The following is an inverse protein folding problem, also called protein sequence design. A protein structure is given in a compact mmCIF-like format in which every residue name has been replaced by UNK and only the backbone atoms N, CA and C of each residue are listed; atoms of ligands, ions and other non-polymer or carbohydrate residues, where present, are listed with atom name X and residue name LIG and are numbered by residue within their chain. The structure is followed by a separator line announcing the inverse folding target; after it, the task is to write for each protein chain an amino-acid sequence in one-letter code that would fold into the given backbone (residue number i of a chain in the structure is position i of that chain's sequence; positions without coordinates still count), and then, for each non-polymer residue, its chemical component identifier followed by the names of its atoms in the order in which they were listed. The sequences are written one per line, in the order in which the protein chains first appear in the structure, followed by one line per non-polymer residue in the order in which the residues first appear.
data_IF_763954930744
#
_entry.id   IF_763954930744
#
_cell.length_a   1.000
_cell.length_b   1.000
_cell.length_c   1.000
_cell.angle_alpha   90.00
_cell.angle_beta   90.00
_cell.angle_gamma   90.00
#
_symmetry.space_group_name_H-M   'P 1'
#
loop_
_entity.id
_entity.type
_entity.pdbx_description
1 polymer ?
#
# COMPACT_ATOMS: atom_id res chain seq x y z
N UNK A 1 25.45 4.41 62.03
CA UNK A 1 25.46 4.84 60.78
C UNK A 1 24.43 4.93 59.41
N UNK A 2 23.56 6.14 60.03
CA UNK A 2 22.98 6.29 58.95
C UNK A 2 22.74 5.88 57.40
N UNK A 3 22.39 4.64 56.64
CA UNK A 3 23.01 4.84 55.11
C UNK A 3 22.10 6.21 54.29
N UNK A 4 22.49 7.22 53.87
CA UNK A 4 21.28 8.05 52.98
C UNK A 4 21.47 7.22 51.94
N UNK A 5 19.98 6.79 51.81
CA UNK A 5 19.40 6.30 50.44
C UNK A 5 19.37 7.38 49.43
N UNK A 6 19.65 8.97 49.55
CA UNK A 6 19.43 10.07 48.64
C UNK A 6 20.69 9.88 47.63
N UNK A 7 21.87 9.80 47.62
CA UNK A 7 22.45 9.08 46.69
C UNK A 7 22.43 8.36 45.79
N UNK A 8 22.07 7.36 45.99
CA UNK A 8 21.65 6.03 45.35
C UNK A 8 20.07 5.98 44.38
N UNK A 9 19.52 6.76 45.03
CA UNK A 9 18.21 7.90 44.25
C UNK A 9 18.42 8.14 43.05
N UNK A 10 19.29 9.27 43.38
CA UNK A 10 20.05 10.49 42.59
C UNK A 10 20.41 9.61 40.91
N UNK A 11 21.65 8.60 41.34
CA UNK A 11 21.70 7.59 40.58
C UNK A 11 20.71 6.78 39.79
N UNK A 12 20.07 6.61 40.24
CA UNK A 12 19.57 5.29 39.18
C UNK A 12 18.41 7.09 38.71
N UNK A 13 17.67 8.33 39.23
CA UNK A 13 17.64 8.15 38.14
C UNK A 13 18.44 9.33 37.30
N UNK A 14 19.60 9.41 37.35
CA UNK A 14 19.97 9.76 36.16
C UNK A 14 20.80 8.69 35.21
N UNK A 15 20.49 7.31 35.65
CA UNK A 15 20.66 6.39 34.60
C UNK A 15 19.35 6.10 33.92
N UNK A 16 17.80 5.95 34.28
CA UNK A 16 17.17 6.35 33.80
C UNK A 16 16.73 7.41 33.25
N UNK A 17 17.60 8.68 33.17
CA UNK A 17 17.32 9.68 32.08
C UNK A 17 18.28 9.61 31.08
N UNK A 18 19.63 8.71 31.70
CA UNK A 18 20.28 8.43 30.27
C UNK A 18 19.62 7.53 29.01
N UNK A 19 19.29 6.29 30.17
CA UNK A 19 18.78 4.80 28.90
C UNK A 19 17.58 6.03 27.96
N UNK A 20 16.71 6.65 28.46
CA UNK A 20 15.50 7.29 27.44
C UNK A 20 16.26 7.82 26.59
N UNK A 21 17.43 9.27 26.54
CA UNK A 21 18.36 9.93 25.54
C UNK A 21 18.57 9.22 24.92
N UNK A 22 18.94 8.01 25.47
CA UNK A 22 19.67 7.23 24.41
C UNK A 22 18.82 6.28 23.18
N UNK A 23 17.69 6.11 24.10
CA UNK A 23 16.82 5.33 23.10
C UNK A 23 16.00 6.55 21.99
N UNK A 24 15.71 7.54 21.85
CA UNK A 24 15.56 8.60 21.17
C UNK A 24 16.63 8.75 20.31
N UNK A 25 17.75 9.28 20.46
CA UNK A 25 18.81 9.59 19.67
C UNK A 25 19.48 8.30 18.92
N UNK A 26 19.77 7.25 19.42
CA UNK A 26 20.14 6.03 18.79
C UNK A 26 19.14 5.43 18.22
N UNK A 27 18.17 4.93 18.47
CA UNK A 27 17.01 3.67 18.15
C UNK A 27 16.07 4.15 17.50
N UNK A 28 15.48 5.88 17.21
CA UNK A 28 14.71 6.99 16.56
C UNK A 28 13.19 6.17 16.85
N UNK A 29 13.28 5.54 18.29
CA UNK A 29 12.09 5.48 18.76
C UNK A 29 11.35 6.37 19.46
N UNK A 30 10.08 7.12 18.73
CA UNK A 30 9.31 8.36 19.07
C UNK A 30 9.07 8.03 20.56
N UNK A 31 8.77 8.91 21.15
CA UNK A 31 8.45 8.62 22.73
C UNK A 31 6.79 8.63 22.42
N UNK A 32 6.42 8.97 21.84
CA UNK A 32 4.62 9.21 21.27
C UNK A 32 4.44 8.41 20.19
N UNK A 33 3.21 7.60 20.59
CA UNK A 33 2.65 6.72 19.23
C UNK A 33 2.69 7.46 18.56
N UNK A 34 3.30 6.84 17.63
CA UNK A 34 3.36 7.75 15.99
C UNK A 34 1.55 7.41 15.49
N UNK A 35 1.24 9.02 15.21
CA UNK A 35 -0.58 8.80 14.56
C UNK A 35 -0.73 7.63 13.61
N UNK A 36 -1.64 6.83 13.82
CA UNK A 36 -1.79 5.51 13.09
C UNK A 36 -2.55 6.54 11.81
N UNK A 37 -1.74 6.49 10.79
CA UNK A 37 -2.42 6.73 9.50
C UNK A 37 -2.18 5.63 9.06
N UNK A 38 -3.85 5.41 8.27
CA UNK A 38 -4.14 4.42 7.41
C UNK A 38 -3.75 4.20 6.49
N UNK A 39 -2.88 2.90 6.42
CA UNK A 39 -2.30 2.37 5.50
C UNK A 39 -3.49 1.62 4.50
N UNK A 40 -3.37 1.08 3.22
CA UNK A 40 -4.43 0.94 2.25
C UNK A 40 -3.74 -0.24 1.47
N UNK A 41 -4.16 -1.36 1.72
CA UNK A 41 -3.15 -2.84 0.61
C UNK A 41 -4.29 -2.94 -0.02
N UNK A 42 -4.03 -2.65 -1.51
CA UNK A 42 -4.82 -3.19 -2.42
C UNK A 42 -4.16 -4.07 -3.28
N UNK A 43 -4.28 -5.78 -3.68
CA UNK A 43 -4.07 -6.51 -4.38
C UNK A 43 -4.69 -7.16 -5.56
N UNK A 44 -3.83 -7.04 -6.54
CA UNK A 44 -4.06 -8.21 -8.38
C UNK A 44 -3.46 -8.97 -7.97
N UNK A 45 -4.53 -10.19 -8.29
CA UNK A 45 -3.97 -11.42 -8.79
C UNK A 45 -4.53 -11.40 -9.96
N UNK A 46 -3.18 -12.73 -10.71
CA UNK A 46 -3.78 -13.16 -12.24
C UNK A 46 -3.44 -14.74 -12.32
N UNK A 47 -4.36 -15.33 -12.07
CA UNK A 47 -3.65 -16.75 -12.01
C UNK A 47 -4.17 -17.67 -13.61
N UNK A 48 -3.35 -17.67 -14.45
CA UNK A 48 -3.75 -18.72 -15.52
C UNK A 48 -2.63 -19.59 -15.53
N UNK A 49 -3.10 -20.66 -16.75
CA UNK A 49 -2.62 -21.77 -17.23
C UNK A 49 -1.59 -22.02 -18.82
N UNK A 50 -0.53 -21.94 -18.33
CA UNK A 50 0.29 -21.88 -19.73
C UNK A 50 0.37 -23.15 -20.64
N UNK A 51 0.40 -22.79 -21.78
CA UNK A 51 0.56 -24.45 -23.05
C UNK A 51 1.74 -24.37 -23.53
N UNK A 52 2.67 -24.69 -23.06
CA UNK A 52 4.06 -24.08 -23.32
C UNK A 52 4.46 -23.30 -24.37
N UNK A 53 4.35 -22.04 -24.33
CA UNK A 53 4.07 -21.00 -24.84
C UNK A 53 4.70 -20.07 -23.98
N UNK A 54 4.93 -18.71 -24.91
CA UNK A 54 5.65 -17.60 -24.12
C UNK A 54 4.65 -17.00 -23.33
N UNK A 55 4.47 -16.68 -22.27
CA UNK A 55 3.51 -15.97 -22.06
C UNK A 55 4.13 -14.41 -21.79
N UNK A 56 3.12 -13.56 -21.79
CA UNK A 56 3.57 -11.94 -21.80
C UNK A 56 2.09 -11.51 -20.92
N UNK A 57 2.18 -10.90 -19.91
CA UNK A 57 1.07 -10.45 -19.09
C UNK A 57 1.51 -8.38 -18.92
N UNK A 58 0.70 -8.38 -18.86
CA UNK A 58 0.56 -6.48 -18.78
C UNK A 58 -0.52 -5.45 -17.76
N UNK A 59 -0.05 -5.41 -16.71
CA UNK A 59 -0.94 -4.56 -15.69
C UNK A 59 -0.66 -3.35 -16.17
N UNK A 60 -2.14 -2.53 -15.86
CA UNK A 60 -1.87 -0.94 -16.38
C UNK A 60 -2.08 -0.19 -14.43
N UNK A 61 -1.31 0.12 -14.22
CA UNK A 61 -1.34 1.23 -12.90
C UNK A 61 -1.17 2.48 -13.61
N UNK A 62 -2.89 3.78 -12.89
CA UNK A 62 -2.99 5.06 -13.32
C UNK A 62 -1.29 5.48 -12.28
N UNK A 63 -0.82 6.45 -12.91
CA UNK A 63 -0.14 7.07 -12.24
C UNK A 63 -0.19 7.86 -11.15
N UNK A 64 -1.47 8.57 -11.05
CA UNK A 64 -2.06 9.78 -10.44
C UNK A 64 -2.90 9.27 -9.54
N UNK A 65 -2.43 9.44 -8.41
CA UNK A 65 -3.36 9.29 -6.81
C UNK A 65 -3.36 10.18 -6.10
N UNK A 66 -4.56 11.18 -6.41
CA UNK A 66 -4.93 12.03 -5.55
C UNK A 66 -4.65 11.63 -4.14
N UNK A 67 -4.44 12.37 -3.79
CA UNK A 67 -4.17 12.01 -1.80
C UNK A 67 -3.83 11.16 -1.51
N UNK A 68 -3.27 10.19 -1.88
CA UNK A 68 -2.76 9.31 -1.80
C UNK A 68 -1.23 8.92 -2.52
N UNK A 69 -0.43 8.46 -1.22
CA UNK A 69 1.36 8.15 -1.82
C UNK A 69 1.15 6.76 -1.88
N UNK A 70 2.16 6.57 -3.01
CA UNK A 70 2.68 4.75 -2.81
C UNK A 70 3.82 4.50 -1.66
N UNK A 71 3.55 3.72 -0.48
CA UNK A 71 4.47 3.16 0.42
C UNK A 71 5.59 2.07 -0.18
N UNK A 72 4.58 1.10 -0.92
CA UNK A 72 5.42 -0.19 -0.92
C UNK A 72 4.47 -0.71 -2.27
N UNK A 73 5.20 -1.33 -2.84
CA UNK A 73 4.91 -1.95 -4.21
C UNK A 73 5.75 -3.02 -4.49
N UNK A 74 5.24 -4.49 -4.78
CA UNK A 74 5.49 -5.55 -4.15
C UNK A 74 5.31 -6.27 -5.81
N UNK A 75 6.22 -7.15 -6.17
CA UNK A 75 5.69 -7.74 -7.42
C UNK A 75 6.12 -9.14 -7.09
N UNK A 76 4.99 -10.22 -6.69
CA UNK A 76 5.63 -11.73 -6.69
C UNK A 76 4.95 -12.62 -7.64
N UNK A 77 6.17 -13.25 -8.56
CA UNK A 77 5.86 -13.96 -9.84
C UNK A 77 6.89 -14.46 -9.67
N UNK A 78 6.98 -16.04 -9.77
CA UNK A 78 8.04 -17.20 -9.47
C UNK A 78 8.50 -17.45 -11.58
N UNK A 79 9.77 -17.17 -10.89
CA UNK A 79 10.13 -17.23 -12.76
C UNK A 79 9.87 -16.49 -14.06
N UNK A 80 9.31 -15.17 -13.16
CA UNK A 80 9.26 -14.48 -14.46
C UNK A 80 9.57 -13.05 -14.39
N UNK A 81 10.13 -12.46 -15.46
CA UNK A 81 10.79 -11.40 -15.78
C UNK A 81 10.13 -10.32 -15.38
N UNK A 82 9.72 -9.29 -15.11
CA UNK A 82 9.48 -7.78 -14.72
C UNK A 82 9.87 -6.95 -15.56
N UNK A 83 9.14 -6.08 -16.56
CA UNK A 83 9.07 -4.73 -16.90
C UNK A 83 8.38 -3.74 -16.54
N UNK A 84 8.85 -2.68 -16.28
CA UNK A 84 7.64 -1.30 -15.92
C UNK A 84 8.36 -0.43 -16.82
N UNK A 85 7.36 0.26 -17.64
CA UNK A 85 7.54 1.04 -18.66
C UNK A 85 5.95 2.26 -18.32
N UNK A 86 6.50 3.13 -18.60
CA UNK A 86 5.80 4.83 -18.37
C UNK A 86 5.37 4.91 -19.54
N UNK A 87 4.13 5.31 -19.81
CA UNK A 87 3.64 5.54 -21.05
C UNK A 87 2.31 6.26 -20.84
N UNK A 88 2.12 7.91 -21.24
CA UNK A 88 1.14 9.05 -20.92
C UNK A 88 1.02 8.71 -19.08
N UNK A 89 -0.32 8.83 -19.28
CA UNK A 89 -0.64 9.02 -17.63
C UNK A 89 -1.02 7.60 -16.93
N UNK A 90 -0.60 6.67 -17.36
CA UNK A 90 -0.31 5.05 -17.14
C UNK A 90 1.16 4.34 -16.74
N UNK A 91 1.24 3.80 -15.92
CA UNK A 91 2.18 2.93 -15.62
C UNK A 91 2.04 1.50 -16.27
N UNK A 92 2.56 1.17 -17.11
CA UNK A 92 2.67 -0.56 -17.55
C UNK A 92 3.49 -1.32 -16.74
N UNK A 93 3.34 -2.24 -15.97
CA UNK A 93 3.95 -3.33 -15.16
C UNK A 93 3.82 -4.82 -16.50
N UNK A 94 4.70 -5.18 -16.88
CA UNK A 94 4.42 -6.21 -17.68
C UNK A 94 5.79 -7.65 -17.16
N UNK A 95 5.05 -8.72 -17.11
CA UNK A 95 5.25 -10.18 -16.79
C UNK A 95 5.84 -10.43 -17.94
N UNK A 96 6.84 -11.33 -18.00
CA UNK A 96 6.86 -12.51 -19.38
C UNK A 96 7.81 -13.33 -18.76
N UNK A 97 7.41 -14.59 -19.38
CA UNK A 97 8.37 -16.06 -18.93
C UNK A 97 8.13 -16.98 -20.76
N UNK A 98 9.22 -17.72 -20.94
CA UNK A 98 9.25 -18.60 -21.85
C UNK A 98 9.04 -19.95 -21.29
N UNK A 99 8.14 -20.62 -22.67
CA UNK A 99 8.15 -21.50 -22.17
C UNK A 99 7.33 -21.95 -20.57
N UNK A 100 6.42 -21.38 -20.84
CA UNK A 100 4.80 -21.53 -19.19
C UNK A 100 4.22 -22.86 -19.98
N UNK A 101 4.32 -23.64 -19.00
CA UNK A 101 3.98 -25.18 -19.13
C UNK A 101 2.67 -25.39 -18.22
N UNK A 102 2.65 -24.88 -16.56
CA UNK A 102 2.14 -25.20 -15.82
C UNK A 102 0.86 -24.08 -15.42
N UNK A 103 0.14 -24.28 -14.38
CA UNK A 103 -0.70 -22.92 -13.90
C UNK A 103 0.26 -22.29 -13.25
N UNK A 104 0.07 -20.52 -13.49
CA UNK A 104 1.02 -19.65 -12.75
C UNK A 104 -0.22 -18.56 -11.99
N UNK A 105 0.44 -18.31 -11.24
CA UNK A 105 -0.44 -17.14 -10.50
C UNK A 105 1.04 -15.86 -10.45
N UNK A 106 0.34 -14.92 -10.42
CA UNK A 106 0.96 -14.10 -10.14
C UNK A 106 0.08 -12.94 -9.31
N UNK A 107 1.02 -12.27 -8.29
CA UNK A 107 0.36 -11.17 -7.37
C UNK A 107 0.83 -9.79 -7.32
N UNK A 108 -0.07 -8.85 -7.73
CA UNK A 108 0.72 -7.54 -7.16
C UNK A 108 0.01 -6.87 -6.12
N UNK A 109 0.83 -6.47 -5.50
CA UNK A 109 1.04 -5.84 -4.00
C UNK A 109 1.03 -4.32 -3.78
N UNK A 110 0.04 -3.36 -4.03
CA UNK A 110 -0.01 -2.37 -3.34
C UNK A 110 -0.19 -1.74 -2.22
N UNK A 111 0.39 -0.54 -1.10
CA UNK A 111 0.32 -0.38 -0.35
C UNK A 111 0.36 1.63 -0.15
N UNK A 112 -0.82 1.60 -0.13
CA UNK A 112 -1.06 3.34 -0.38
C UNK A 112 -1.32 3.94 1.40
N UNK A 113 -0.46 5.32 1.41
CA UNK A 113 -0.83 5.97 2.43
C UNK A 113 -1.35 7.31 1.80
N UNK A 114 -2.49 7.97 2.90
CA UNK A 114 -3.40 9.23 2.80
C UNK A 114 -2.06 10.25 3.17
N UNK A 115 -1.90 11.09 1.86
CA UNK A 115 -1.04 12.90 1.99
C UNK A 115 -1.86 13.53 3.35
N UNK A 116 -1.43 14.05 3.93
CA UNK A 116 -1.59 14.72 4.89
C UNK A 116 -1.77 15.84 4.25
N UNK A 117 -3.15 16.93 4.73
CA UNK A 117 -3.34 17.89 4.02
C UNK A 117 -2.62 19.01 3.87
N UNK A 118 -1.42 19.59 4.57
CA UNK A 118 -0.12 20.34 4.09
C UNK A 118 0.78 19.91 2.77
N UNK A 119 0.66 18.71 2.74
CA UNK A 119 1.25 17.92 1.01
C UNK A 119 0.19 18.24 -0.21
N UNK A 120 -0.77 17.98 -0.02
CA UNK A 120 -2.08 18.40 -0.63
C UNK A 120 -2.21 19.54 -1.67
N UNK A 121 -1.46 20.59 -1.15
CA UNK A 121 -1.43 21.88 -1.17
C UNK A 121 -0.56 21.66 -2.73
N UNK A 122 0.07 21.38 -3.54
CA UNK A 122 1.79 21.30 -3.73
C UNK A 122 1.43 20.42 -4.93
N UNK A 123 0.39 19.31 -5.25
CA UNK A 123 0.22 18.54 -5.99
C UNK A 123 -0.88 18.92 -7.46
N UNK A 124 0.09 19.80 -7.87
CA UNK A 124 -0.75 20.18 -9.14
C UNK A 124 -2.01 18.94 -9.78
N UNK A 125 -3.45 19.49 -10.36
CA UNK A 125 -4.21 18.84 -10.17
C UNK A 125 -4.78 18.67 -11.86
N UNK A 126 -4.38 17.21 -12.09
CA UNK A 126 -4.62 16.57 -13.22
C UNK A 126 -6.55 16.22 -13.26
N UNK A 127 -6.82 16.81 -13.63
CA UNK A 127 -8.63 16.63 -13.85
C UNK A 127 -9.23 16.04 -12.34
N UNK A 128 -10.45 16.85 -12.47
CA UNK A 128 -11.68 16.75 -11.51
C UNK A 128 -11.92 15.26 -12.07
N UNK A 129 -11.95 14.01 -11.41
CA UNK A 129 -12.63 12.96 -11.81
C UNK A 129 -13.99 13.07 -12.12
N UNK A 130 -14.64 13.22 -13.03
CA UNK A 130 -16.00 13.57 -13.59
C UNK A 130 -16.25 12.36 -13.63
N UNK A 131 -17.33 12.11 -12.47
CA UNK A 131 -17.76 10.82 -12.55
C UNK A 131 -18.93 11.39 -13.97
N UNK A 132 -18.70 10.08 -14.56
CA UNK A 132 -19.64 9.92 -15.89
C UNK A 132 -20.56 9.03 -15.13
N UNK A 133 -21.60 9.96 -15.04
CA UNK A 133 -23.12 9.45 -15.04
C UNK A 133 -23.10 8.76 -14.98
N UNK A 134 -23.37 7.32 -14.71
CA UNK A 134 -23.43 6.04 -15.65
C UNK A 134 -24.82 6.12 -16.22
N UNK A 135 -25.18 5.27 -17.49
CA UNK A 135 -26.16 5.54 -18.06
C UNK A 135 -27.39 4.60 -16.81
N UNK A 136 -28.39 5.32 -16.63
CA UNK A 136 -29.71 4.64 -15.73
C UNK A 136 -29.77 3.14 -15.78
N UNK A 137 -29.56 2.30 -16.99
CA UNK A 137 -29.31 1.42 -17.19
C UNK A 137 -28.38 0.40 -16.58
N UNK A 138 -26.90 0.99 -16.19
CA UNK A 138 -26.09 0.74 -15.21
C UNK A 138 -26.52 0.76 -13.87
N UNK A 139 -27.03 1.89 -13.32
CA UNK A 139 -27.41 2.16 -11.73
C UNK A 139 -28.32 1.25 -11.65
N UNK A 140 -29.54 0.95 -12.25
CA UNK A 140 -30.24 0.04 -12.32
C UNK A 140 -29.54 -1.59 -12.05
N UNK A 141 -28.68 -2.24 -12.84
CA UNK A 141 -28.02 -3.12 -13.04
C UNK A 141 -27.19 -3.61 -11.38
N UNK A 142 -26.53 -2.18 -10.55
CA UNK A 142 -25.59 -2.12 -10.17
C UNK A 142 -26.96 -2.58 -8.73
N UNK A 143 -27.39 -1.96 -8.14
CA UNK A 143 -29.23 -1.86 -7.28
C UNK A 143 -29.04 -3.26 -7.14
N UNK A 144 -29.43 -4.09 -8.44
CA UNK A 144 -30.05 -5.55 -8.55
C UNK A 144 -29.46 -6.17 -7.67
N UNK A 145 -28.00 -6.24 -7.98
CA UNK A 145 -26.85 -7.08 -7.78
C UNK A 145 -26.69 -6.72 -5.88
N UNK A 146 -26.59 -5.73 -5.11
CA UNK A 146 -26.28 -5.19 -4.16
C UNK A 146 -27.77 -5.79 -3.32
N UNK A 147 -29.05 -5.44 -3.95
CA UNK A 147 -30.10 -6.08 -3.04
C UNK A 147 -29.95 -8.02 -2.77
N UNK A 148 -29.51 -8.46 -3.90
CA UNK A 148 -28.78 -9.27 -3.97
C UNK A 148 -28.20 -10.48 -3.22
N UNK A 149 -27.12 -9.64 -2.98
CA UNK A 149 -26.30 -10.02 -2.05
C UNK A 149 -26.60 -9.43 -1.15
N UNK A 150 -27.49 -8.74 -0.39
CA UNK A 150 -28.18 -8.60 1.18
C UNK A 150 -29.46 -9.41 1.57
N UNK A 151 -29.68 -10.23 0.49
CA UNK A 151 -31.00 -11.15 0.90
C UNK A 151 -30.49 -12.60 0.49
N UNK A 152 -29.47 -12.92 -0.24
CA UNK A 152 -27.99 -14.36 0.17
C UNK A 152 -27.45 -14.02 1.66
N UNK A 153 -28.08 -12.88 2.28
CA UNK A 153 -26.95 -12.77 4.02
C UNK A 153 -27.96 -12.75 4.86
N UNK A 154 -29.47 -12.82 4.74
CA UNK A 154 -30.07 -13.51 5.72
C UNK A 154 -30.41 -14.55 5.94
#
# INVERSE_FOLDING_TARGET
MKRSIKPLVSLLFIIAGLSIVYKILILDLPLLPESHDPSYRVEARVSFRGQDSNAVISLQIPKYHPGFQITNENFVSEGFSIASRIRDESRIVQWSRKHAKRSYDLLYEVTFRRLSQSRRANTDRPGEYVSTEHPPEIQQASEQLWEEARSRSS
#
